data_IF_964303185315
#
_entry.id   IF_964303185315
#
_cell.length_a   1.000
_cell.length_b   1.000
_cell.length_c   1.000
_cell.angle_alpha   90.00
_cell.angle_beta   90.00
_cell.angle_gamma   90.00
#
_symmetry.space_group_name_H-M   'P 1'
#
loop_
_entity.id
_entity.type
_entity.pdbx_description
1 polymer ?
#
# COMPACT_ATOMS: atom_id res chain seq x y z
N UNK A 1 -11.93 -4.24 6.70
CA UNK A 1 -11.00 -2.95 5.61
C UNK A 1 -10.58 -3.16 4.88
N UNK A 2 -11.45 -3.09 3.64
CA UNK A 2 -10.35 -3.31 2.15
C UNK A 2 -9.70 -2.70 1.40
N UNK A 3 -8.19 -3.88 1.36
CA UNK A 3 -6.62 -3.52 1.39
C UNK A 3 -6.94 -1.97 -0.60
N UNK A 4 -7.10 -2.51 -1.12
CA UNK A 4 -6.64 -1.45 -2.08
C UNK A 4 -7.69 -0.52 -2.14
N UNK A 5 -8.99 -0.52 -1.86
CA UNK A 5 -9.69 0.24 -1.47
C UNK A 5 -8.68 1.56 -0.80
N UNK A 6 -8.53 1.48 0.90
CA UNK A 6 -7.17 1.85 1.21
C UNK A 6 -6.14 2.12 0.45
N UNK A 7 -5.54 1.92 0.34
CA UNK A 7 -4.51 1.39 -1.09
C UNK A 7 -4.45 3.29 -1.68
N UNK A 8 -5.73 3.76 -2.40
CA UNK A 8 -5.86 4.34 -3.33
C UNK A 8 -6.15 5.87 -2.18
N UNK A 9 -6.32 5.45 -0.45
CA UNK A 9 -5.97 6.97 -0.05
C UNK A 9 -4.59 6.77 0.72
N UNK A 10 -3.85 5.73 0.65
CA UNK A 10 -2.68 5.75 1.19
C UNK A 10 -1.82 6.39 -0.26
N UNK A 11 -1.57 5.95 -1.18
CA UNK A 11 -1.25 6.57 -2.34
C UNK A 11 -1.46 7.82 -2.50
N UNK A 12 -2.75 8.04 -2.66
CA UNK A 12 -3.58 9.95 -2.93
C UNK A 12 -2.85 10.17 -2.19
N UNK A 13 -2.81 10.05 -0.55
CA UNK A 13 -2.83 11.06 0.10
C UNK A 13 -0.92 11.60 -0.08
N UNK A 14 0.05 10.28 -0.10
CA UNK A 14 1.24 10.48 -0.06
C UNK A 14 1.56 11.66 -1.95
N UNK A 15 1.28 11.41 -2.56
CA UNK A 15 1.07 11.94 -3.84
C UNK A 15 0.32 13.74 -3.82
N UNK A 16 -0.20 14.09 -2.84
CA UNK A 16 -1.29 15.02 -2.76
C UNK A 16 -0.25 15.90 -1.99
N UNK A 17 0.37 15.55 -0.77
CA UNK A 17 1.64 15.68 0.17
C UNK A 17 2.58 16.24 -0.43
N UNK A 18 3.51 15.77 -1.42
CA UNK A 18 4.81 15.84 -1.89
C UNK A 18 4.19 17.27 -3.20
N UNK A 19 2.85 17.50 -3.59
CA UNK A 19 2.66 18.30 -4.41
C UNK A 19 1.96 19.72 -3.61
N UNK A 20 1.66 19.59 -2.75
CA UNK A 20 1.10 20.38 -1.96
C UNK A 20 2.00 21.73 -1.07
N UNK A 21 1.92 22.62 -1.34
CA UNK A 21 2.93 24.22 -0.86
C UNK A 21 2.98 23.52 0.71
N UNK A 22 4.12 24.20 0.86
CA UNK A 22 4.53 23.82 2.46
C UNK A 22 3.86 24.52 3.77
N UNK A 23 3.28 25.87 2.77
CA UNK A 23 2.37 26.82 3.80
C UNK A 23 1.15 26.58 3.76
N UNK A 24 0.07 25.79 3.24
CA UNK A 24 -0.86 25.46 2.84
C UNK A 24 -1.82 25.44 4.23
N UNK A 25 -2.38 26.15 4.80
CA UNK A 25 -3.19 26.25 5.88
C UNK A 25 -4.30 24.60 6.15
N UNK A 26 -4.08 23.47 5.07
CA UNK A 26 -4.84 22.36 5.38
C UNK A 26 -3.66 21.56 5.15
N UNK A 27 -2.18 21.64 4.91
CA UNK A 27 -1.30 20.80 5.23
C UNK A 27 -1.41 19.92 6.57
N UNK A 28 -1.13 20.86 7.46
CA UNK A 28 -1.43 20.22 9.18
C UNK A 28 -2.21 19.00 8.77
N UNK A 29 -3.68 18.99 8.89
CA UNK A 29 -4.62 18.12 8.92
C UNK A 29 -4.73 17.27 7.92
N UNK A 30 -3.82 17.34 6.89
CA UNK A 30 -3.93 16.12 5.44
C UNK A 30 -2.67 15.67 6.09
N UNK A 31 -1.36 15.79 6.48
CA UNK A 31 -0.30 15.38 7.03
C UNK A 31 -0.65 14.53 8.69
N UNK A 32 -1.61 14.49 9.46
CA UNK A 32 -2.18 14.36 10.32
C UNK A 32 -2.99 13.30 9.88
N UNK A 33 -3.91 13.06 9.01
CA UNK A 33 -4.80 12.14 8.73
C UNK A 33 -3.52 10.85 7.79
N UNK A 34 -2.94 11.00 7.40
CA UNK A 34 -1.67 10.43 6.56
C UNK A 34 -0.71 9.86 7.62
N UNK A 35 -0.06 10.60 8.59
CA UNK A 35 0.18 9.49 9.72
C UNK A 35 -0.57 8.72 10.28
N UNK A 36 -1.98 9.34 10.72
CA UNK A 36 -2.82 8.06 11.24
C UNK A 36 -3.32 6.84 10.28
N UNK A 37 -2.97 7.01 9.33
CA UNK A 37 -3.79 5.82 8.34
C UNK A 37 -1.99 4.81 7.87
N UNK A 38 -0.90 5.56 8.26
CA UNK A 38 0.38 4.82 7.98
C UNK A 38 0.96 4.35 9.31
N UNK A 39 0.43 5.09 10.26
CA UNK A 39 0.20 3.93 11.73
C UNK A 39 -0.49 2.97 11.79
N UNK A 40 -1.81 3.08 11.17
CA UNK A 40 -2.83 1.92 11.52
C UNK A 40 -2.20 0.69 10.43
N UNK A 41 -1.78 1.35 9.15
CA UNK A 41 -1.19 0.11 8.15
C UNK A 41 0.26 -0.27 8.82
N UNK A 42 0.51 0.14 9.37
CA UNK A 42 2.04 -0.35 10.27
C UNK A 42 1.92 -1.64 11.34
N UNK A 43 0.12 -1.48 12.34
CA UNK A 43 -0.34 -2.52 12.61
C UNK A 43 -0.86 -3.36 12.39
N UNK A 44 -0.92 -3.55 11.28
CA UNK A 44 -1.87 -4.72 10.23
C UNK A 44 -0.70 -4.78 9.36
N UNK A 45 0.08 -4.59 9.38
CA UNK A 45 0.99 -5.35 8.33
C UNK A 45 1.57 -7.06 8.55
N UNK A 46 1.66 -8.03 7.77
CA UNK A 46 1.87 -9.28 8.49
C UNK A 46 3.07 -9.87 8.69
N UNK A 47 3.10 -10.61 9.33
CA UNK A 47 4.61 -11.23 9.31
C UNK A 47 5.58 -11.53 8.19
N UNK A 48 4.91 -11.56 6.98
CA UNK A 48 5.79 -11.63 6.03
C UNK A 48 6.34 -9.64 5.23
N UNK A 49 5.49 -9.02 5.57
CA UNK A 49 5.81 -7.82 5.22
C UNK A 49 4.52 -7.45 4.33
N UNK A 50 3.98 -8.14 3.82
CA UNK A 50 2.42 -8.14 3.03
C UNK A 50 1.15 -7.51 3.93
N UNK A 51 0.48 -7.13 3.06
CA UNK A 51 -1.00 -6.80 3.94
C UNK A 51 -2.18 -7.37 2.68
N UNK A 52 -2.96 -8.36 3.50
CA UNK A 52 -4.25 -8.58 3.02
C UNK A 52 -5.42 -8.18 2.70
N UNK A 53 -6.23 -8.62 1.59
CA UNK A 53 -7.14 -8.26 1.21
C UNK A 53 -7.95 -8.24 1.94
N UNK A 54 -8.16 -8.04 3.51
CA UNK A 54 -9.31 -7.23 4.35
C UNK A 54 -7.73 -7.15 5.53
N UNK A 55 -7.44 -6.06 5.79
CA UNK A 55 -6.11 -5.88 6.21
C UNK A 55 -6.06 -6.21 7.63
N UNK A 56 -7.04 -6.19 8.25
CA UNK A 56 -7.77 -6.56 10.12
C UNK A 56 -8.13 -7.91 10.10
N UNK A 57 -8.13 -8.95 8.85
CA UNK A 57 -8.41 -10.01 8.88
C UNK A 57 -7.22 -10.72 8.67
N UNK A 58 -6.56 -11.83 9.86
CA UNK A 58 -5.46 -12.69 9.84
C UNK A 58 -6.28 -13.41 8.87
N UNK A 59 -7.63 -14.12 8.35
CA UNK A 59 -7.38 -15.44 7.79
C UNK A 59 -7.71 -14.97 6.28
N UNK A 60 -7.99 -13.62 5.44
CA UNK A 60 -7.87 -13.12 4.44
C UNK A 60 -6.42 -13.25 3.76
N UNK A 61 -6.72 -13.28 2.26
CA UNK A 61 -5.38 -13.94 1.62
C UNK A 61 -4.45 -12.54 1.21
N UNK A 62 -3.38 -12.57 0.96
CA UNK A 62 -2.12 -11.33 0.96
C UNK A 62 -2.39 -11.29 -0.29
N UNK A 63 -2.61 -9.92 -0.70
CA UNK A 63 -3.34 -9.06 -1.67
C UNK A 63 -2.47 -7.76 -2.37
N UNK A 64 -1.36 -8.14 -3.16
CA UNK A 64 -0.05 -7.61 -4.00
C UNK A 64 -0.35 -5.82 -4.32
N UNK A 65 -1.09 -5.68 -5.09
CA UNK A 65 -2.18 -4.24 -5.45
C UNK A 65 -1.60 -3.27 -4.25
N UNK A 66 -2.53 -3.50 -2.74
CA UNK A 66 -2.61 -2.92 -2.23
C UNK A 66 -1.18 -2.54 -0.75
N UNK A 67 -0.40 -3.92 -0.91
CA UNK A 67 0.81 -3.79 -0.66
C UNK A 67 1.94 -3.01 -1.42
N UNK A 68 2.17 -2.86 -2.53
CA UNK A 68 2.66 -1.87 -3.19
C UNK A 68 1.98 -0.83 -3.03
N UNK A 69 0.37 -0.31 -2.93
CA UNK A 69 0.33 1.22 -2.80
C UNK A 69 0.94 1.50 -1.23
N UNK A 70 0.70 0.68 -0.14
CA UNK A 70 1.22 0.79 0.59
C UNK A 70 2.42 1.07 1.43
N UNK A 71 3.21 0.34 0.49
CA UNK A 71 4.68 0.00 0.29
C UNK A 71 5.07 1.70 -0.23
N UNK A 72 4.47 1.86 -0.83
CA UNK A 72 4.97 3.48 -1.93
C UNK A 72 4.73 4.20 -0.74
N UNK A 73 3.56 4.35 -0.23
CA UNK A 73 3.62 5.23 0.78
C UNK A 73 4.37 5.39 1.57
N UNK A 74 4.65 4.43 2.55
CA UNK A 74 5.91 4.69 2.99
C UNK A 74 6.89 4.63 3.11
N UNK A 75 7.56 4.32 1.71
CA UNK A 75 8.76 4.99 1.24
C UNK A 75 8.78 6.45 1.29
N UNK A 76 7.97 6.77 0.57
CA UNK A 76 7.70 8.27 0.57
C UNK A 76 7.98 8.83 1.37
N UNK A 77 6.79 8.60 2.41
CA UNK A 77 7.07 9.30 3.79
C UNK A 77 8.08 9.15 4.35
N UNK A 78 8.87 8.33 4.28
CA UNK A 78 10.08 7.95 5.24
C UNK A 78 11.04 9.01 4.30
N UNK A 79 11.36 8.86 3.01
CA UNK A 79 12.04 10.04 2.34
C UNK A 79 11.98 11.22 2.18
N UNK A 80 10.81 11.93 2.41
CA UNK A 80 10.19 13.31 2.59
C UNK A 80 10.15 13.57 4.06
N UNK A 81 10.95 12.79 5.14
CA UNK A 81 11.26 13.01 6.28
C UNK A 81 9.69 13.01 7.24
N UNK A 82 8.28 13.09 6.69
CA UNK A 82 7.04 12.97 6.87
C UNK A 82 6.95 11.68 8.39
N UNK A 83 7.25 10.18 7.86
CA UNK A 83 7.61 8.98 8.88
C UNK A 83 9.20 9.01 10.03
N UNK A 84 9.10 8.55 10.56
CA UNK A 84 10.01 7.97 11.23
C UNK A 84 11.04 6.50 10.78
N UNK A 85 12.39 7.02 9.98
CA UNK A 85 12.87 6.10 9.44
C UNK A 85 13.53 4.94 10.18
N UNK A 86 13.73 4.87 11.44
CA UNK A 86 14.13 3.71 12.29
C UNK A 86 12.78 2.74 12.44
N UNK A 87 10.90 3.28 12.01
CA UNK A 87 10.12 2.25 12.52
C UNK A 87 10.14 1.46 11.23
N UNK A 88 9.30 3.10 10.48
CA UNK A 88 9.04 2.50 8.61
C UNK A 88 9.75 2.29 7.61
N UNK A 89 11.06 2.56 7.51
CA UNK A 89 12.02 2.05 6.85
C UNK A 89 12.39 0.46 6.83
N UNK A 90 12.21 -0.24 8.12
CA UNK A 90 12.50 -1.60 8.04
C UNK A 90 11.10 -2.26 7.23
N UNK A 91 9.58 -1.72 7.80
CA UNK A 91 8.71 -2.00 7.64
C UNK A 91 8.04 -1.91 5.51
N UNK A 92 8.45 -0.85 5.34
CA UNK A 92 9.27 -0.58 3.87
C UNK A 92 9.50 -1.83 2.88
N UNK A 93 10.82 -1.92 3.33
CA UNK A 93 11.47 -2.69 2.91
C UNK A 93 11.44 -3.96 3.17
N UNK A 94 10.85 -4.78 4.32
CA UNK A 94 10.30 -5.97 4.06
C UNK A 94 8.93 -6.10 3.23
N UNK A 95 7.69 -5.24 3.09
CA UNK A 95 7.33 -5.24 1.92
C UNK A 95 7.39 -5.44 0.41
N UNK A 96 8.15 -4.31 0.53
CA UNK A 96 9.30 -4.48 -0.72
C UNK A 96 9.60 -5.73 -1.31
N UNK A 97 10.53 -5.78 -0.38
CA UNK A 97 11.52 -7.57 -1.09
C UNK A 97 10.24 -8.35 -0.48
N UNK A 98 9.23 -8.83 0.18
CA UNK A 98 8.05 -9.86 -0.13
C UNK A 98 7.22 -9.57 -1.61
N UNK A 99 6.95 -8.35 -2.00
CA UNK A 99 6.06 -8.22 -2.48
C UNK A 99 6.76 -8.80 -4.36
N UNK A 100 7.87 -8.47 -4.28
CA UNK A 100 8.69 -8.62 -5.50
C UNK A 100 8.60 -10.14 -5.65
N UNK A 101 8.54 -11.01 -4.61
CA UNK A 101 8.17 -12.68 -4.68
C UNK A 101 7.46 -12.77 -5.97
N UNK A 102 6.23 -12.33 -5.79
CA UNK A 102 4.89 -12.41 -5.98
C UNK A 102 5.14 -12.09 -7.66
N UNK A 103 6.65 -11.36 -7.99
CA UNK A 103 6.33 -11.25 -9.74
C UNK A 103 6.90 -12.47 -10.51
N UNK A 104 6.16 -13.18 -11.54
CA UNK A 104 6.62 -13.99 -12.04
C UNK A 104 7.52 -14.15 -13.08
N UNK A 105 7.98 -15.11 -13.94
CA UNK A 105 9.21 -15.17 -14.54
C UNK A 105 8.56 -14.54 -16.24
N UNK A 106 7.33 -14.11 -16.24
CA UNK A 106 6.94 -13.43 -17.35
C UNK A 106 6.87 -11.79 -16.82
N UNK A 107 7.55 -11.82 -15.93
CA UNK A 107 7.24 -10.28 -15.35
C UNK A 107 5.78 -9.82 -14.96
N UNK A 108 5.07 -10.75 -14.83
CA UNK A 108 3.78 -10.60 -14.07
C UNK A 108 3.78 -10.34 -12.89
N UNK A 109 2.82 -9.82 -11.74
CA UNK A 109 2.66 -10.35 -10.70
C UNK A 109 1.06 -10.42 -10.46
N UNK A 110 1.34 -11.35 -9.37
CA UNK A 110 0.41 -12.55 -9.20
C UNK A 110 -0.29 -11.70 -8.03
N UNK A 111 -1.17 -12.81 -7.61
CA UNK A 111 -1.84 -12.42 -6.26
C UNK A 111 -2.94 -11.07 -6.52
N UNK A 112 -3.18 -10.86 -7.42
CA UNK A 112 -3.99 -8.97 -7.83
C UNK A 112 -5.10 -9.38 -7.61
N UNK A 113 -6.00 -8.45 -6.84
CA UNK A 113 -7.96 -8.62 -6.50
C UNK A 113 -8.23 -8.08 -7.73
N UNK A 114 -9.77 -8.78 -8.48
CA UNK A 114 -9.50 -8.06 -9.49
C UNK A 114 -10.06 -6.54 -9.40
N UNK A 115 -11.04 -6.02 -10.71
CA UNK A 115 -11.61 -4.85 -10.30
C UNK A 115 -13.14 -5.20 -9.30
N UNK A 116 -12.97 -4.55 -8.35
CA UNK A 116 -13.83 -4.69 -6.87
C UNK A 116 -15.14 -3.48 -6.58
N UNK A 117 -16.04 -3.35 -6.52
CA UNK A 117 -16.99 -2.67 -5.71
C UNK A 117 -17.22 -2.51 -4.38
N UNK A 118 -17.63 -1.71 -4.35
CA UNK A 118 -17.84 -1.60 -2.57
C UNK A 118 -19.13 -2.56 -2.13
N UNK A 119 -19.11 -3.69 -1.23
CA UNK A 119 -20.04 -4.45 -0.35
C UNK A 119 -19.94 -4.25 1.40
N UNK A 120 -21.00 -4.26 1.93
CA UNK A 120 -20.57 -4.31 2.90
C UNK A 120 -21.03 -5.84 3.44
N UNK A 121 -19.64 -6.69 3.02
CA UNK A 121 -19.75 -7.78 3.04
C UNK A 121 -18.58 -8.40 3.13
N UNK A 122 -17.88 -9.42 3.94
CA UNK A 122 -16.63 -9.98 4.55
C UNK A 122 -16.33 -11.17 3.18
N UNK A 123 -17.71 -12.10 2.85
CA UNK A 123 -17.19 -13.30 1.92
C UNK A 123 -17.01 -12.79 0.72
N UNK A 124 -17.36 -11.41 0.09
CA UNK A 124 -17.59 -10.59 -1.05
C UNK A 124 -16.31 -10.42 -1.61
N UNK A 125 -15.76 -9.97 -0.44
CA UNK A 125 -14.21 -8.87 -0.88
C UNK A 125 -12.77 -10.57 -0.78
N UNK A 126 -13.60 -11.57 -0.10
CA UNK A 126 -12.63 -12.73 -0.16
C UNK A 126 -12.83 -13.45 -1.26
N UNK A 127 -14.09 -13.68 -1.83
CA UNK A 127 -14.12 -14.23 -3.06
C UNK A 127 -13.65 -13.60 -4.25
N UNK A 128 -13.12 -12.34 -4.35
CA UNK A 128 -12.59 -11.76 -4.93
C UNK A 128 -11.30 -12.87 -5.59
N UNK A 129 -11.40 -12.72 -7.58
CA UNK A 129 -10.43 -13.36 -7.73
C UNK A 129 -9.31 -12.79 -7.70
N UNK A 130 -8.37 -13.51 -8.17
CA UNK A 130 -6.59 -13.47 -7.83
C UNK A 130 -5.99 -13.59 -9.06
N UNK A 131 -6.13 -12.04 -10.47
CA UNK A 131 -5.22 -11.89 -11.13
C UNK A 131 -4.05 -11.77 -11.44
N UNK A 132 -3.13 -12.24 -12.30
CA UNK A 132 -2.01 -12.59 -12.63
C UNK A 132 -1.41 -10.99 -14.37
N UNK A 133 -0.54 -10.23 -14.12
CA UNK A 133 -0.66 -9.26 -14.38
C UNK A 133 -1.53 -7.93 -14.92
N UNK A 134 -2.80 -8.29 -13.72
CA UNK A 134 -3.56 -6.77 -13.41
C UNK A 134 -2.61 -5.45 -13.28
N UNK A 135 -3.52 -4.56 -13.99
CA UNK A 135 -2.26 -3.51 -13.99
C UNK A 135 -2.17 -2.67 -12.75
N UNK A 136 -3.45 -2.99 -11.38
CA UNK A 136 -3.79 -2.41 -10.36
C UNK A 136 -2.53 -3.08 -9.42
N UNK A 137 -1.75 -4.16 -10.05
CA UNK A 137 -1.04 -4.89 -9.07
C UNK A 137 0.63 -4.39 -9.79
N UNK A 138 0.68 -4.30 -11.07
CA UNK A 138 1.91 -3.85 -11.92
C UNK A 138 2.14 -2.32 -12.09
N UNK A 139 1.41 -1.33 -11.71
CA UNK A 139 2.07 0.29 -11.48
C UNK A 139 1.86 0.56 -10.00
N UNK A 140 1.52 0.02 -9.02
CA UNK A 140 2.16 0.21 -7.72
C UNK A 140 3.76 -0.33 -7.92
N UNK A 141 4.14 -1.50 -7.87
CA UNK A 141 5.29 -1.92 -8.12
C UNK A 141 6.78 -1.01 -8.56
N UNK A 142 5.80 -0.53 -10.00
CA UNK A 142 6.46 0.58 -10.58
C UNK A 142 6.81 2.13 -9.60
N UNK A 143 5.70 2.21 -8.65
CA UNK A 143 6.08 3.52 -7.91
C UNK A 143 7.13 3.09 -6.93
N UNK A 144 6.63 1.80 -6.36
CA UNK A 144 7.57 1.35 -4.85
C UNK A 144 9.25 1.94 -6.16
N UNK A 145 9.53 1.11 -6.41
CA UNK A 145 10.99 1.58 -7.32
C UNK A 145 10.98 2.79 -7.65
N UNK A 146 10.93 3.43 -8.61
CA UNK A 146 10.37 4.42 -8.96
C UNK A 146 10.96 5.92 -7.01
N UNK A 147 9.77 5.60 -6.46
CA UNK A 147 10.36 6.13 -4.92
C UNK A 147 11.51 5.51 -4.49
N UNK A 148 12.24 4.70 -4.87
CA UNK A 148 13.02 4.53 -4.10
C UNK A 148 14.62 4.89 -4.54
N UNK A 149 14.17 5.11 -6.18
CA UNK A 149 15.34 5.77 -7.10
C UNK A 149 15.15 7.59 -6.87
N UNK A 150 14.25 7.94 -6.44
CA UNK A 150 13.98 9.57 -5.68
C UNK A 150 15.24 9.99 -4.88
#
# INVERSE_FOLDING_TARGET
FWGRGDGWMAAGMSELLRSLPKNNPDRPRIMQGYKTMMASLLKYQAEDGMWRQLIDDPQSWKETSCTGMFAFAFITGVREGWLDAATYGPAAKKAWLSLITYINKDGDITEVCEGTNKKNDRQYYLDRKRNVGDLHGQAPVLWCANAFLR
#
